data_IF_236036876550
#
_entry.id   IF_236036876550
#
_cell.length_a   1.000
_cell.length_b   1.000
_cell.length_c   1.000
_cell.angle_alpha   90.00
_cell.angle_beta   90.00
_cell.angle_gamma   90.00
#
_symmetry.space_group_name_H-M   'P 1'
#
loop_
_entity.id
_entity.type
_entity.pdbx_description
1 polymer ?
#
# COMPACT_ATOMS: atom_id res chain seq x y z
N UNK A 1 -44.33 -54.60 22.99
CA UNK A 1 -44.03 -53.53 22.63
C UNK A 1 -43.10 -52.44 22.99
N UNK A 2 -41.92 -52.86 23.54
CA UNK A 2 -40.95 -51.72 23.50
C UNK A 2 -40.55 -51.04 22.76
N UNK A 3 -40.25 -49.71 22.91
CA UNK A 3 -39.68 -48.66 22.28
C UNK A 3 -38.52 -48.07 22.78
N UNK A 4 -37.24 -48.67 21.69
CA UNK A 4 -35.84 -48.30 22.34
C UNK A 4 -35.42 -47.17 22.12
N UNK A 5 -35.44 -46.00 22.34
CA UNK A 5 -35.27 -44.89 22.24
C UNK A 5 -33.63 -44.87 22.06
N UNK A 6 -32.98 -44.85 21.38
CA UNK A 6 -31.04 -44.45 21.21
C UNK A 6 -31.12 -43.38 21.21
N UNK A 7 -30.72 -42.61 22.45
CA UNK A 7 -29.84 -41.75 22.89
C UNK A 7 -28.58 -41.54 22.27
N UNK A 8 -28.32 -40.59 20.94
CA UNK A 8 -27.33 -40.07 20.13
C UNK A 8 -26.74 -39.02 20.67
N UNK A 9 -25.59 -39.27 21.64
CA UNK A 9 -24.64 -38.62 22.51
C UNK A 9 -23.52 -37.57 21.09
N UNK A 10 -23.89 -36.70 20.36
CA UNK A 10 -23.10 -35.66 19.72
C UNK A 10 -22.18 -35.11 20.97
N UNK A 11 -20.94 -35.58 20.51
CA UNK A 11 -19.58 -35.52 21.76
C UNK A 11 -19.05 -33.86 20.37
N UNK A 12 -19.77 -33.24 20.57
CA UNK A 12 -18.79 -31.77 19.78
C UNK A 12 -17.62 -31.31 20.59
N UNK A 13 -16.46 -32.41 20.36
CA UNK A 13 -15.51 -32.35 20.09
C UNK A 13 -15.32 -30.66 20.12
N UNK A 14 -15.47 -29.26 20.59
CA UNK A 14 -14.87 -28.02 20.33
C UNK A 14 -13.32 -28.21 20.38
N UNK A 15 -12.69 -28.82 19.13
CA UNK A 15 -11.34 -28.02 19.24
C UNK A 15 -10.64 -26.94 19.01
N UNK A 16 -11.26 -26.68 20.28
CA UNK A 16 -10.23 -25.01 20.57
C UNK A 16 -8.82 -25.12 19.77
N UNK A 17 -8.66 -24.72 18.53
CA UNK A 17 -7.44 -24.43 18.07
C UNK A 17 -7.22 -23.02 18.71
N UNK A 18 -6.20 -23.46 19.56
CA UNK A 18 -4.98 -23.20 20.46
C UNK A 18 -3.98 -22.17 19.15
N UNK A 19 -4.24 -21.31 18.91
CA UNK A 19 -3.79 -21.02 17.47
C UNK A 19 -2.18 -20.44 18.39
N UNK A 20 -1.26 -21.26 17.64
CA UNK A 20 0.18 -21.39 17.90
C UNK A 20 0.83 -19.55 18.27
N UNK A 21 1.19 -19.62 19.34
CA UNK A 21 1.89 -18.20 19.40
C UNK A 21 3.41 -18.42 19.42
N UNK A 22 3.67 -16.91 18.99
CA UNK A 22 5.75 -17.16 18.56
C UNK A 22 5.73 -15.69 19.10
N UNK A 23 6.51 -15.82 19.92
CA UNK A 23 7.35 -14.54 20.26
C UNK A 23 8.79 -14.08 19.69
N UNK A 24 8.88 -12.96 18.93
CA UNK A 24 9.49 -12.55 17.62
C UNK A 24 10.97 -12.42 18.94
N UNK A 25 10.83 -11.67 20.25
CA UNK A 25 12.11 -11.42 20.53
C UNK A 25 12.76 -12.37 20.88
N UNK A 26 12.38 -13.91 20.39
CA UNK A 26 13.38 -14.68 21.00
C UNK A 26 14.58 -14.88 19.87
N UNK A 27 13.76 -14.39 18.57
CA UNK A 27 14.98 -14.58 17.34
C UNK A 27 16.03 -13.14 17.71
N UNK A 28 15.91 -12.31 18.65
CA UNK A 28 16.84 -11.16 18.90
C UNK A 28 17.63 -11.43 19.84
N UNK A 29 17.27 -12.35 20.92
CA UNK A 29 18.03 -12.44 22.21
C UNK A 29 19.64 -12.53 21.98
N UNK A 30 20.08 -13.13 20.72
CA UNK A 30 21.40 -13.60 20.37
C UNK A 30 22.20 -12.39 20.74
N UNK A 31 23.38 -12.26 20.58
CA UNK A 31 24.41 -11.00 20.82
C UNK A 31 24.36 -10.03 19.47
N UNK A 32 23.48 -10.35 18.59
CA UNK A 32 23.80 -9.89 16.94
C UNK A 32 22.61 -10.22 16.38
N UNK A 33 20.69 -9.40 16.31
CA UNK A 33 19.79 -9.86 15.81
C UNK A 33 20.37 -9.53 14.66
N UNK A 34 21.53 -8.64 14.22
CA UNK A 34 21.33 -8.52 12.02
C UNK A 34 22.32 -9.85 12.45
N UNK A 35 22.65 -10.77 12.63
CA UNK A 35 23.27 -12.12 12.24
C UNK A 35 22.50 -12.96 11.43
N UNK A 36 20.89 -12.61 11.70
CA UNK A 36 19.93 -13.40 11.55
C UNK A 36 19.99 -13.47 9.87
N UNK A 37 19.59 -15.04 9.32
CA UNK A 37 19.96 -15.13 7.82
C UNK A 37 18.44 -15.63 7.60
N UNK A 38 18.24 -14.49 6.17
CA UNK A 38 17.15 -14.96 5.73
C UNK A 38 16.88 -16.37 5.30
N UNK A 39 17.94 -17.03 4.44
CA UNK A 39 17.65 -18.13 4.13
C UNK A 39 17.12 -19.13 4.96
N UNK A 40 18.18 -19.26 6.04
CA UNK A 40 17.43 -19.63 7.34
C UNK A 40 16.43 -19.42 7.95
N UNK A 41 16.47 -18.45 8.37
CA UNK A 41 14.89 -17.82 9.17
C UNK A 41 13.29 -18.83 8.34
N UNK A 42 13.12 -17.81 7.18
CA UNK A 42 11.98 -17.57 6.28
C UNK A 42 11.38 -18.75 5.87
N UNK A 43 12.62 -20.19 5.34
CA UNK A 43 11.96 -21.56 4.91
C UNK A 43 11.53 -22.25 6.73
N UNK A 44 12.05 -21.44 7.95
CA UNK A 44 11.94 -22.70 8.76
C UNK A 44 10.26 -21.56 9.90
N UNK A 45 10.25 -20.45 9.42
CA UNK A 45 8.90 -19.87 9.54
C UNK A 45 7.93 -19.43 8.87
N UNK A 46 7.07 -20.65 8.05
CA UNK A 46 6.50 -20.54 7.41
C UNK A 46 5.30 -19.35 7.40
N UNK A 47 5.17 -18.90 8.62
CA UNK A 47 3.94 -18.29 8.49
C UNK A 47 4.45 -16.92 8.24
N UNK A 48 5.66 -16.05 7.88
CA UNK A 48 6.53 -14.92 6.86
C UNK A 48 6.53 -15.59 5.96
N UNK A 49 5.86 -14.54 4.47
CA UNK A 49 6.54 -14.59 3.34
C UNK A 49 6.87 -13.56 2.46
N UNK A 50 7.62 -13.75 1.82
CA UNK A 50 8.41 -13.01 0.90
C UNK A 50 8.01 -11.87 0.36
N UNK A 51 8.09 -10.36 0.57
CA UNK A 51 7.35 -9.25 0.03
C UNK A 51 7.71 -9.53 -1.16
N UNK A 52 8.33 -9.95 -2.19
CA UNK A 52 8.67 -9.62 -3.43
C UNK A 52 9.65 -10.32 -3.53
N UNK A 53 9.94 -11.27 -4.72
CA UNK A 53 10.67 -12.02 -5.55
C UNK A 53 12.39 -11.73 -5.46
N UNK A 54 12.71 -10.59 -4.92
CA UNK A 54 14.15 -10.14 -4.70
C UNK A 54 14.67 -10.87 -3.08
N UNK A 55 13.46 -10.98 -2.21
CA UNK A 55 13.89 -11.46 -1.02
C UNK A 55 14.79 -10.85 0.07
N UNK A 56 14.25 -9.90 -0.20
CA UNK A 56 15.10 -8.51 0.45
C UNK A 56 13.92 -8.27 1.63
N UNK A 57 12.94 -8.92 1.83
CA UNK A 57 11.96 -8.31 3.15
C UNK A 57 10.88 -10.10 3.03
N UNK A 58 10.37 -10.35 4.07
CA UNK A 58 9.63 -11.17 5.04
C UNK A 58 8.63 -10.81 5.50
N UNK A 59 7.39 -10.89 5.18
CA UNK A 59 6.52 -10.59 5.69
C UNK A 59 5.31 -11.20 6.51
N UNK A 60 5.12 -11.02 8.00
CA UNK A 60 4.17 -11.74 8.59
C UNK A 60 2.80 -10.61 8.64
N UNK A 61 1.71 -11.14 8.40
CA UNK A 61 0.46 -10.14 9.14
C UNK A 61 -0.41 -11.16 9.64
N UNK A 62 -1.15 -10.69 10.73
CA UNK A 62 -1.49 -11.41 11.87
C UNK A 62 -3.54 -12.12 10.87
N UNK A 63 -3.76 -10.97 10.09
CA UNK A 63 -4.77 -11.21 8.89
C UNK A 63 -5.14 -12.80 8.51
N UNK A 64 -5.73 -13.46 8.82
CA UNK A 64 -5.98 -15.09 8.73
C UNK A 64 -4.89 -16.01 8.73
N UNK A 65 -3.72 -15.43 9.33
CA UNK A 65 -2.61 -16.43 10.06
C UNK A 65 -3.27 -17.02 10.89
N UNK A 66 -2.85 -18.64 10.88
CA UNK A 66 -2.89 -19.21 12.19
C UNK A 66 -2.01 -18.88 13.38
N UNK A 67 -0.98 -18.36 13.11
CA UNK A 67 -0.13 -18.58 14.11
C UNK A 67 -0.07 -16.79 14.51
N UNK A 68 -0.20 -16.51 16.10
CA UNK A 68 -0.39 -15.54 16.52
C UNK A 68 1.44 -14.74 17.29
N UNK A 69 1.78 -13.72 16.45
CA UNK A 69 2.90 -13.00 16.80
C UNK A 69 3.12 -12.11 17.68
N UNK A 70 3.79 -11.94 18.58
CA UNK A 70 3.95 -11.03 19.59
C UNK A 70 5.62 -10.78 19.84
N UNK A 71 5.49 -9.55 20.27
CA UNK A 71 6.93 -8.78 20.57
C UNK A 71 7.00 -8.28 21.91
N UNK A 72 7.84 -8.40 22.71
CA UNK A 72 7.76 -8.29 24.01
C UNK A 72 6.35 -8.61 24.86
N UNK A 73 5.30 -9.50 24.73
CA UNK A 73 4.56 -9.55 25.02
C UNK A 73 2.96 -9.25 24.64
N UNK A 74 3.87 -8.28 23.33
CA UNK A 74 2.71 -7.46 22.99
C UNK A 74 2.09 -8.00 21.17
N UNK A 75 0.85 -8.13 21.06
CA UNK A 75 0.43 -8.25 19.61
C UNK A 75 0.84 -7.90 18.59
N UNK A 76 1.63 -7.97 17.67
CA UNK A 76 2.11 -7.57 16.45
C UNK A 76 0.35 -7.85 15.29
N UNK A 77 0.24 -6.97 14.17
CA UNK A 77 -0.49 -6.91 13.37
C UNK A 77 0.26 -7.25 12.14
N UNK A 78 1.49 -6.86 11.88
CA UNK A 78 2.56 -6.75 10.48
C UNK A 78 3.78 -7.10 11.62
N UNK A 79 4.56 -7.66 10.36
CA UNK A 79 5.81 -7.38 10.62
C UNK A 79 7.02 -7.88 9.22
N UNK A 80 8.09 -6.77 9.22
CA UNK A 80 8.63 -6.91 8.19
C UNK A 80 10.06 -6.95 8.18
N UNK A 81 10.79 -8.06 8.31
CA UNK A 81 12.07 -8.55 8.23
C UNK A 81 12.94 -7.71 7.17
N UNK A 82 13.36 -6.95 6.44
CA UNK A 82 13.80 -6.47 5.80
C UNK A 82 15.68 -7.23 5.66
N UNK A 83 15.98 -7.58 4.50
CA UNK A 83 17.14 -8.50 4.62
C UNK A 83 18.40 -7.90 3.37
N UNK A 84 19.47 -7.15 3.63
CA UNK A 84 20.44 -6.70 2.65
C UNK A 84 21.18 -8.25 3.12
N UNK A 85 22.28 -8.63 1.90
CA UNK A 85 22.93 -9.22 1.28
C UNK A 85 22.63 -10.73 2.16
N UNK A 86 21.48 -11.23 2.61
CA UNK A 86 20.82 -12.38 2.91
C UNK A 86 21.07 -12.01 4.76
N UNK A 87 21.14 -10.74 5.12
CA UNK A 87 21.60 -10.91 6.51
C UNK A 87 20.17 -9.65 7.63
N UNK A 88 19.53 -9.78 8.21
CA UNK A 88 18.65 -8.85 8.65
C UNK A 88 19.29 -7.48 8.62
N UNK A 89 18.71 -6.15 8.12
CA UNK A 89 19.44 -5.07 8.03
C UNK A 89 17.96 -4.36 8.71
N UNK A 90 17.05 -4.69 8.77
CA UNK A 90 15.35 -3.81 9.66
C UNK A 90 14.50 -4.69 10.19
N UNK A 91 14.24 -4.45 11.25
CA UNK A 91 12.98 -4.98 11.54
C UNK A 91 11.76 -3.95 11.69
N UNK A 92 10.85 -4.15 11.22
CA UNK A 92 9.77 -3.56 10.99
C UNK A 92 8.25 -3.92 11.83
N UNK A 93 7.71 -3.72 12.90
CA UNK A 93 6.49 -4.00 13.59
C UNK A 93 5.18 -3.07 13.75
N UNK A 94 4.14 -3.33 13.09
CA UNK A 94 2.94 -3.02 13.37
C UNK A 94 1.74 -3.28 14.81
N UNK A 95 2.30 -2.77 15.98
CA UNK A 95 1.84 -3.60 16.62
C UNK A 95 0.05 -2.69 17.01
N UNK A 96 -0.09 -1.62 16.22
CA UNK A 96 -1.67 -1.11 16.21
C UNK A 96 -1.80 0.00 14.64
N UNK A 97 -2.73 -0.44 14.22
CA UNK A 97 -3.08 0.73 12.69
C UNK A 97 -4.59 0.65 12.81
N UNK A 98 -4.77 2.07 12.84
CA UNK A 98 -7.06 1.75 12.36
C UNK A 98 -7.26 1.05 11.17
N UNK A 99 -6.46 0.73 10.67
CA UNK A 99 -6.79 0.14 9.00
C UNK A 99 -7.34 -1.50 9.24
N UNK A 100 -6.57 -2.19 10.22
CA UNK A 100 -6.46 -3.29 10.47
C UNK A 100 -7.22 -3.68 11.65
N UNK A 101 -6.84 -2.73 12.84
CA UNK A 101 -7.43 -2.79 14.55
C UNK A 101 -8.86 -2.52 14.53
N UNK A 102 -9.65 -1.49 13.31
CA UNK A 102 -10.41 -0.34 13.71
C UNK A 102 -9.85 0.46 14.48
N UNK A 103 -11.09 1.53 15.45
CA UNK A 103 -10.97 2.55 16.11
C UNK A 103 -10.58 2.00 17.69
N UNK A 104 -9.89 2.67 18.70
CA UNK A 104 -9.69 2.12 20.12
C UNK A 104 -9.87 3.89 20.94
N UNK A 105 -10.45 3.82 21.75
CA UNK A 105 -10.36 5.01 22.71
C UNK A 105 -8.86 5.49 22.87
N UNK A 106 -8.44 6.86 22.94
CA UNK A 106 -7.51 7.48 22.96
C UNK A 106 -6.81 7.10 24.30
N UNK A 107 -7.08 7.38 25.41
CA UNK A 107 -6.90 6.66 26.40
C UNK A 107 -6.15 5.30 26.72
N UNK A 108 -6.84 4.43 26.39
CA UNK A 108 -6.27 2.96 25.80
C UNK A 108 -4.99 2.92 25.01
N UNK A 109 -5.46 3.54 23.81
CA UNK A 109 -4.08 4.35 23.11
C UNK A 109 -2.84 4.59 23.58
N UNK A 110 -3.13 5.66 24.65
CA UNK A 110 -1.93 6.53 25.45
C UNK A 110 -1.47 4.94 25.87
N UNK A 111 -2.12 4.32 27.25
CA UNK A 111 -1.61 3.60 27.74
C UNK A 111 -1.31 1.98 27.23
N UNK A 112 -1.43 1.85 25.67
CA UNK A 112 -0.57 1.15 25.00
C UNK A 112 0.73 1.30 24.79
N UNK A 113 0.66 2.80 24.58
CA UNK A 113 2.17 3.25 23.92
C UNK A 113 2.99 3.41 25.13
N UNK A 114 2.20 4.08 26.54
CA UNK A 114 2.95 3.55 27.36
C UNK A 114 3.85 2.50 28.03
N UNK A 115 3.18 1.19 27.77
CA UNK A 115 3.63 0.31 28.70
C UNK A 115 4.60 -0.64 27.53
N UNK A 116 4.12 -0.04 25.61
CA UNK A 116 5.28 -0.81 24.50
C UNK A 116 6.47 -0.17 25.71
N UNK A 117 6.63 1.52 25.48
CA UNK A 117 7.78 1.71 25.77
C UNK A 117 8.27 1.67 27.20
N UNK A 118 8.15 1.62 28.14
CA UNK A 118 8.09 0.76 29.10
C UNK A 118 8.99 -0.39 29.48
N UNK A 119 8.28 -1.41 28.41
CA UNK A 119 8.86 -3.25 28.29
C UNK A 119 10.10 -2.98 27.34
N UNK A 120 9.91 -1.79 26.45
CA UNK A 120 11.23 -1.43 25.39
C UNK A 120 12.51 -1.26 26.53
N UNK A 121 12.43 -0.16 27.31
CA UNK A 121 12.99 0.31 28.11
C UNK A 121 13.81 -0.39 29.18
N UNK A 122 12.83 -1.31 29.76
CA UNK A 122 13.69 -2.76 30.43
C UNK A 122 14.87 -3.35 29.94
N UNK A 123 14.15 -3.70 28.55
CA UNK A 123 14.52 -4.83 27.50
C UNK A 123 16.20 -4.02 27.17
N UNK A 124 16.37 -2.85 26.43
CA UNK A 124 17.34 -2.13 26.10
C UNK A 124 18.26 -1.74 27.52
N UNK A 125 17.51 -1.44 28.67
CA UNK A 125 18.01 -0.64 29.52
C UNK A 125 18.09 1.19 29.26
N UNK A 126 17.29 1.33 28.23
CA UNK A 126 17.18 3.10 27.51
C UNK A 126 16.32 3.47 28.08
N UNK A 127 15.77 4.68 28.77
CA UNK A 127 14.70 5.49 28.81
C UNK A 127 14.43 6.22 27.45
N UNK A 128 14.89 6.58 26.58
CA UNK A 128 15.15 6.87 25.05
C UNK A 128 14.64 8.47 25.22
N UNK A 129 14.69 8.76 24.26
CA UNK A 129 14.49 10.60 23.47
C UNK A 129 13.40 10.96 22.89
N UNK A 130 12.40 11.01 23.24
CA UNK A 130 10.83 11.14 22.40
C UNK A 130 10.79 12.69 21.71
N UNK A 131 10.42 12.73 20.66
CA UNK A 131 10.43 13.77 19.60
C UNK A 131 9.12 13.96 19.02
N UNK A 132 8.52 14.94 19.09
CA UNK A 132 7.33 15.10 18.63
C UNK A 132 7.23 16.12 17.07
N UNK A 133 6.41 15.91 16.28
CA UNK A 133 6.28 16.78 15.15
C UNK A 133 4.57 17.04 14.96
N UNK A 134 4.60 17.69 14.16
CA UNK A 134 2.75 18.29 13.44
C UNK A 134 3.11 18.39 11.86
N UNK A 135 2.49 17.80 11.06
CA UNK A 135 1.77 17.33 9.95
C UNK A 135 0.79 18.32 9.50
N UNK A 136 0.22 18.27 8.61
CA UNK A 136 -1.17 19.03 8.37
C UNK A 136 -2.17 18.53 8.74
N UNK A 137 -3.48 18.99 9.03
CA UNK A 137 -4.71 18.37 9.49
C UNK A 137 -4.85 18.11 10.74
N UNK A 138 -4.22 18.47 12.10
CA UNK A 138 -4.09 18.55 13.22
C UNK A 138 -3.60 17.02 13.70
N UNK A 139 -2.61 16.24 12.89
CA UNK A 139 -1.64 15.34 12.69
C UNK A 139 -0.85 15.43 13.81
N UNK A 140 0.05 14.47 14.66
CA UNK A 140 0.56 14.82 15.96
C UNK A 140 1.35 13.03 15.70
N UNK A 141 2.99 13.17 15.24
CA UNK A 141 3.22 12.85 15.45
C UNK A 141 4.79 12.29 16.31
N UNK A 142 4.93 11.57 16.99
CA UNK A 142 5.29 10.96 18.21
C UNK A 142 6.96 9.85 17.86
N UNK A 143 7.82 10.18 17.68
CA UNK A 143 8.61 9.01 17.76
C UNK A 143 9.63 9.04 19.52
N UNK A 144 9.99 8.10 19.79
CA UNK A 144 10.98 7.66 20.98
C UNK A 144 11.78 6.49 20.51
N UNK A 145 13.05 7.71 20.55
CA UNK A 145 14.31 6.90 20.12
C UNK A 145 15.26 6.13 21.33
N UNK A 146 15.75 5.05 20.58
CA UNK A 146 16.64 4.61 22.12
C UNK A 146 17.84 3.65 21.27
N UNK A 147 19.01 4.14 21.54
CA UNK A 147 20.62 3.10 21.09
C UNK A 147 21.02 2.50 22.50
N UNK A 148 21.42 1.32 21.51
CA UNK A 148 21.61 0.30 22.92
C UNK A 148 22.59 -0.98 22.02
N UNK A 149 24.14 -1.35 22.05
CA UNK A 149 24.89 -1.85 21.41
C UNK A 149 24.55 -1.72 20.09
N UNK A 150 25.10 -0.61 19.58
CA UNK A 150 25.03 0.19 18.06
C UNK A 150 23.22 -0.35 16.97
N UNK A 151 22.59 -0.20 18.08
CA UNK A 151 21.52 -1.01 17.70
C UNK A 151 20.08 0.58 17.86
N UNK A 152 19.62 0.92 17.01
CA UNK A 152 18.89 1.89 17.11
C UNK A 152 17.26 1.24 17.12
N UNK A 153 16.46 1.19 18.03
CA UNK A 153 15.25 1.33 18.28
C UNK A 153 14.14 2.73 18.66
N UNK A 154 13.02 2.39 17.53
CA UNK A 154 12.43 3.53 16.82
C UNK A 154 10.63 3.15 17.47
N UNK A 155 10.41 3.45 18.43
CA UNK A 155 9.03 3.52 18.30
C UNK A 155 8.05 4.63 18.46
N UNK A 156 7.30 4.56 17.17
CA UNK A 156 6.67 5.74 16.28
C UNK A 156 4.75 5.50 16.52
N UNK A 157 4.42 6.33 17.24
CA UNK A 157 3.11 6.95 16.99
C UNK A 157 2.06 7.82 16.81
N UNK A 158 0.72 7.63 16.45
CA UNK A 158 0.31 9.18 15.68
C UNK A 158 -0.94 9.03 16.17
N UNK A 159 -1.50 10.34 16.46
CA UNK A 159 -3.14 10.42 16.65
C UNK A 159 -3.15 11.78 15.94
N UNK A 160 -4.94 11.95 15.88
CA UNK A 160 -5.36 13.12 15.00
C UNK A 160 -6.70 13.90 15.51
N UNK A 161 -6.51 15.46 15.91
CA UNK A 161 -7.37 15.37 16.54
C UNK A 161 -6.99 17.62 17.11
N UNK A 162 -7.80 18.06 17.90
CA UNK A 162 -7.71 19.13 18.04
C UNK A 162 -7.40 19.40 19.64
N UNK A 163 -8.41 18.66 20.38
CA UNK A 163 -8.35 18.81 22.17
C UNK A 163 -8.19 16.98 22.59
N UNK A 164 -7.70 16.26 23.52
CA UNK A 164 -7.56 15.32 24.08
C UNK A 164 -8.46 14.18 23.81
N UNK A 165 -10.20 14.74 24.02
CA UNK A 165 -11.08 14.52 23.70
C UNK A 165 -11.60 13.77 22.45
N UNK A 166 -10.99 14.62 21.49
CA UNK A 166 -11.14 14.09 19.94
C UNK A 166 -9.95 13.68 19.44
N UNK A 167 -9.04 12.92 20.52
CA UNK A 167 -8.07 12.65 20.02
C UNK A 167 -8.34 11.00 19.05
N UNK A 168 -7.78 10.79 18.18
CA UNK A 168 -7.89 9.28 17.16
C UNK A 168 -6.87 9.09 17.26
N UNK A 169 -6.13 7.91 17.69
CA UNK A 169 -5.12 7.10 17.51
C UNK A 169 -5.48 6.41 16.06
N UNK A 170 -4.13 6.64 15.50
CA UNK A 170 -3.64 6.01 13.97
C UNK A 170 -3.19 5.35 13.85
N UNK A 171 -2.10 5.12 14.18
CA UNK A 171 -1.09 3.48 14.19
C UNK A 171 0.21 3.44 15.71
N UNK A 172 0.65 2.71 16.53
CA UNK A 172 1.57 2.48 16.57
C UNK A 172 2.50 1.27 16.01
N UNK A 173 4.34 1.92 16.00
CA UNK A 173 4.85 1.00 14.78
C UNK A 173 6.68 1.12 15.87
N UNK A 174 7.33 0.21 15.53
CA UNK A 174 8.17 -0.40 16.16
C UNK A 174 9.31 -0.58 14.68
N UNK A 175 10.46 0.05 15.01
CA UNK A 175 11.36 -0.39 14.19
C UNK A 175 12.45 -0.43 14.87
N UNK A 176 13.32 -1.47 14.40
CA UNK A 176 14.83 -1.84 14.71
C UNK A 176 15.90 -1.93 13.88
N UNK A 177 16.90 -1.20 13.50
CA UNK A 177 18.02 -1.08 12.82
C UNK A 177 19.36 -1.00 13.30
N UNK A 178 20.40 -1.64 12.70
CA UNK A 178 21.95 -0.68 13.13
C UNK A 178 21.93 0.90 12.90
N UNK A 179 22.61 1.06 14.38
CA UNK A 179 22.48 2.48 14.43
C UNK A 179 23.52 3.05 14.14
N UNK A 180 23.47 4.62 12.91
CA UNK A 180 24.40 4.89 12.79
C UNK A 180 24.82 6.47 13.15
N UNK A 181 25.64 6.69 13.75
CA UNK A 181 25.89 8.21 13.97
C UNK A 181 25.73 9.10 13.34
N UNK A 182 26.22 8.93 11.69
CA UNK A 182 26.19 10.21 11.10
C UNK A 182 24.75 10.12 10.64
N UNK A 183 23.42 9.23 10.35
CA UNK A 183 22.36 9.68 10.44
C UNK A 183 21.36 9.20 11.46
N UNK A 184 21.67 9.98 12.69
CA UNK A 184 21.19 9.82 14.18
C UNK A 184 20.14 10.82 13.64
N UNK A 185 18.29 9.44 13.94
CA UNK A 185 17.49 10.32 13.47
C UNK A 185 16.91 11.39 14.84
N UNK A 186 17.59 11.38 16.12
CA UNK A 186 17.36 12.42 17.09
C UNK A 186 17.71 14.02 16.64
N UNK A 187 18.50 13.87 15.58
CA UNK A 187 18.68 15.28 15.28
C UNK A 187 17.80 15.43 14.10
N UNK A 188 17.18 15.17 13.11
CA UNK A 188 16.41 15.24 12.70
C UNK A 188 14.89 15.65 12.46
N UNK A 189 14.46 16.28 11.35
CA UNK A 189 12.68 16.29 11.98
C UNK A 189 11.35 15.09 11.44
N UNK A 190 10.91 15.10 12.29
CA UNK A 190 9.40 14.11 11.72
C UNK A 190 8.88 14.10 10.78
N UNK A 191 8.99 15.41 10.44
CA UNK A 191 7.72 16.20 9.71
C UNK A 191 8.79 16.41 8.21
N UNK A 192 9.89 17.01 7.87
CA UNK A 192 10.60 17.18 7.13
C UNK A 192 11.67 16.23 6.34
N UNK A 193 11.40 16.07 5.09
CA UNK A 193 11.83 15.07 4.32
C UNK A 193 13.63 15.75 4.25
N UNK A 194 14.77 14.99 4.24
CA UNK A 194 15.75 15.63 3.69
C UNK A 194 15.73 15.78 2.50
N UNK A 195 15.84 16.50 1.52
CA UNK A 195 15.62 16.77 -0.03
C UNK A 195 16.75 16.40 -0.66
N UNK A 196 17.99 16.62 0.04
CA UNK A 196 19.61 16.43 -0.33
C UNK A 196 19.70 14.64 -0.95
N UNK A 197 18.26 14.18 0.08
CA UNK A 197 18.45 12.36 0.18
C UNK A 197 17.68 12.40 -1.72
N UNK A 198 16.72 12.58 -1.70
CA UNK A 198 16.12 12.40 -2.89
C UNK A 198 16.83 12.00 -4.13
N UNK A 199 16.29 10.83 -4.93
CA UNK A 199 16.83 10.47 -6.26
C UNK A 199 16.78 12.04 -7.37
N UNK A 200 18.05 12.55 -8.12
CA UNK A 200 18.12 12.86 -9.19
C UNK A 200 17.40 12.27 -10.43
N UNK A 201 16.98 12.99 -11.53
CA UNK A 201 16.54 13.00 -12.62
C UNK A 201 17.56 11.49 -13.45
N UNK A 202 18.79 12.01 -13.40
CA UNK A 202 19.92 11.25 -13.57
C UNK A 202 19.96 9.69 -13.09
N UNK A 203 19.77 9.58 -11.51
CA UNK A 203 19.70 8.73 -10.63
C UNK A 203 18.42 7.91 -11.53
N UNK A 204 17.22 8.00 -11.37
CA UNK A 204 16.25 7.91 -11.72
C UNK A 204 15.83 7.06 -13.10
N UNK A 205 17.04 8.27 -13.71
CA UNK A 205 17.17 7.15 -15.21
C UNK A 205 17.90 6.38 -15.53
N UNK A 206 18.68 5.88 -14.30
CA UNK A 206 19.79 4.68 -14.59
C UNK A 206 18.87 3.36 -13.92
N UNK A 207 17.64 3.45 -13.41
CA UNK A 207 16.96 2.73 -13.17
C UNK A 207 15.97 1.81 -14.34
N UNK A 208 16.12 2.70 -15.29
CA UNK A 208 15.54 2.06 -16.68
C UNK A 208 15.60 1.05 -17.22
N UNK A 209 15.38 -0.45 -17.57
CA UNK A 209 16.07 -1.43 -18.10
C UNK A 209 15.16 -1.58 -19.08
N UNK A 210 16.23 -2.73 -20.39
CA UNK A 210 16.09 -3.09 -21.36
C UNK A 210 15.85 -4.14 -22.16
N UNK A 211 15.10 -5.15 -22.44
CA UNK A 211 15.56 -5.93 -23.15
C UNK A 211 15.54 -6.45 -24.59
N UNK A 212 16.07 -7.40 -24.99
CA UNK A 212 15.64 -7.67 -26.51
C UNK A 212 14.69 -7.83 -27.17
N UNK A 213 13.98 -7.93 -26.59
CA UNK A 213 12.15 -8.41 -27.13
C UNK A 213 11.17 -7.23 -27.12
N UNK A 214 12.05 -5.53 -27.13
CA UNK A 214 11.75 -4.43 -26.99
C UNK A 214 10.81 -3.63 -25.74
N UNK A 215 10.64 -4.75 -24.79
CA UNK A 215 10.32 -4.39 -23.28
C UNK A 215 11.32 -3.24 -22.72
N UNK A 216 10.84 -2.32 -22.10
CA UNK A 216 11.41 -1.22 -21.61
C UNK A 216 10.62 -1.13 -19.80
N UNK A 217 11.41 -1.26 -18.91
CA UNK A 217 10.33 -0.87 -17.50
C UNK A 217 11.82 -0.19 -16.80
N UNK A 218 10.95 0.50 -15.61
CA UNK A 218 12.13 0.73 -14.15
C UNK A 218 12.08 -0.15 -13.42
N UNK A 219 12.66 -0.15 -13.12
CA UNK A 219 13.58 -1.12 -11.51
C UNK A 219 13.51 -0.77 -10.28
N UNK A 220 13.90 -1.54 -9.80
CA UNK A 220 14.75 -1.29 -8.41
C UNK A 220 12.90 -0.19 -7.57
N UNK A 221 11.91 -0.91 -7.84
CA UNK A 221 10.64 0.07 -7.19
C UNK A 221 10.26 -1.12 -6.07
N UNK A 222 10.62 -0.54 -4.78
CA UNK A 222 10.06 -1.37 -3.70
C UNK A 222 8.67 -2.12 -3.52
N UNK A 223 8.76 -3.06 -3.19
CA UNK A 223 7.49 -3.50 -2.62
C UNK A 223 6.96 -3.20 -1.35
N UNK A 224 5.60 -2.49 -1.44
CA UNK A 224 4.96 -2.54 -0.27
C UNK A 224 3.53 -3.38 -0.75
N UNK A 225 3.20 -4.16 0.57
CA UNK A 225 1.63 -5.25 0.40
C UNK A 225 1.04 -4.21 1.22
N UNK A 226 -0.13 -3.63 0.68
CA UNK A 226 -1.27 -3.11 1.14
C UNK A 226 -2.22 -4.28 2.30
N UNK A 227 -2.22 -5.40 2.12
CA UNK A 227 -3.12 -6.14 3.39
C UNK A 227 -4.05 -6.06 2.60
N UNK A 228 -5.20 -6.80 3.36
CA UNK A 228 -6.60 -6.47 3.15
C UNK A 228 -7.15 -5.40 3.39
N UNK A 229 -6.65 -4.30 3.84
CA UNK A 229 -7.10 -2.85 3.99
C UNK A 229 -7.29 -2.12 2.54
N UNK A 230 -7.84 -1.75 2.38
CA UNK A 230 -8.16 0.24 0.90
C UNK A 230 -7.36 0.54 1.23
N UNK A 231 -5.98 0.20 1.81
CA UNK A 231 -4.55 1.07 1.36
C UNK A 231 -3.86 1.34 -0.31
N UNK A 232 -4.76 0.56 -1.23
CA UNK A 232 -4.37 0.58 -2.13
C UNK A 232 -2.99 1.71 -2.73
N UNK A 233 -3.86 3.13 -2.88
CA UNK A 233 -3.56 4.67 -2.95
C UNK A 233 -2.09 4.65 -1.82
N UNK A 234 -2.27 4.38 -1.11
CA UNK A 234 -1.44 4.70 0.42
C UNK A 234 -0.31 4.18 0.23
N UNK A 235 0.15 2.48 -0.41
CA UNK A 235 0.84 1.69 -0.31
C UNK A 235 1.81 2.31 -1.55
N UNK A 236 0.76 2.48 -2.95
CA UNK A 236 1.36 3.17 -4.31
C UNK A 236 2.05 4.08 -3.71
N UNK A 237 1.72 5.44 -3.14
CA UNK A 237 2.47 6.27 -2.42
C UNK A 237 3.54 5.91 -1.50
N UNK A 238 3.78 5.43 -0.99
CA UNK A 238 4.85 4.50 -0.08
C UNK A 238 6.14 4.11 -1.30
N UNK A 239 5.78 3.29 -1.93
CA UNK A 239 6.64 2.59 -3.29
C UNK A 239 6.87 3.86 -3.52
N UNK A 240 6.48 4.70 -4.25
CA UNK A 240 7.07 6.01 -5.12
C UNK A 240 7.36 6.78 -3.96
N UNK A 241 7.82 6.99 -3.09
CA UNK A 241 8.11 7.83 -1.91
C UNK A 241 10.11 7.19 -1.88
N UNK A 242 9.53 5.51 -1.21
CA UNK A 242 10.72 5.08 -1.42
C UNK A 242 11.33 4.53 -2.61
N UNK A 243 11.21 4.90 -3.85
CA UNK A 243 11.69 5.00 -5.22
C UNK A 243 12.43 6.07 -5.17
N UNK A 244 11.80 7.27 -4.56
CA UNK A 244 12.77 8.40 -5.14
C UNK A 244 13.36 8.54 -3.81
N UNK A 245 14.29 7.74 -2.55
CA UNK A 245 14.63 7.91 -1.88
C UNK A 245 13.96 9.07 -0.98
N UNK A 246 12.86 8.69 -0.37
CA UNK A 246 12.22 9.25 0.42
C UNK A 246 11.95 8.48 1.66
N UNK A 247 12.62 8.28 2.96
CA UNK A 247 12.36 7.57 4.15
C UNK A 247 11.36 7.90 4.96
N UNK A 248 10.99 7.45 6.03
CA UNK A 248 9.60 7.89 7.08
C UNK A 248 8.79 7.98 6.86
N UNK A 249 8.18 7.84 5.75
CA UNK A 249 6.80 8.30 4.95
C UNK A 249 5.88 6.71 4.56
N UNK A 250 5.33 6.12 5.56
CA UNK A 250 4.41 4.34 5.46
C UNK A 250 3.22 5.27 4.75
N UNK A 251 2.49 3.77 4.29
CA UNK A 251 1.18 3.93 4.17
C UNK A 251 0.67 3.98 4.81
N UNK A 252 1.04 3.30 6.62
CA UNK A 252 -0.22 4.45 7.75
C UNK A 252 0.26 5.50 7.93
N UNK A 253 1.06 6.89 7.71
CA UNK A 253 1.00 7.86 7.51
C UNK A 253 0.35 8.40 6.56
N UNK A 254 0.70 7.79 5.38
CA UNK A 254 -0.27 8.46 4.33
C UNK A 254 -1.81 8.34 4.38
N UNK A 255 -2.12 6.85 4.95
CA UNK A 255 -3.35 6.83 5.29
C UNK A 255 -4.07 7.98 5.93
N UNK A 256 -3.58 8.15 6.65
CA UNK A 256 -3.78 9.27 7.84
C UNK A 256 -3.87 11.02 6.70
N UNK A 257 -2.88 11.13 6.17
CA UNK A 257 -2.77 12.21 5.80
C UNK A 257 -4.11 12.73 4.52
N UNK A 258 -4.08 11.29 3.93
CA UNK A 258 -5.58 11.62 2.89
C UNK A 258 -6.75 11.29 3.47
N UNK A 259 -6.53 11.15 4.85
CA UNK A 259 -7.80 10.68 5.86
C UNK A 259 -8.34 9.43 5.92
N UNK A 260 -7.77 8.25 5.04
CA UNK A 260 -8.47 7.12 4.64
C UNK A 260 -9.89 6.94 5.79
N UNK A 261 -11.04 5.88 5.35
CA UNK A 261 -11.87 5.70 5.69
C UNK A 261 -11.77 3.96 5.25
N UNK A 262 -12.32 2.80 6.23
CA UNK A 262 -12.45 1.48 5.80
C UNK A 262 -12.44 1.16 4.53
N UNK A 263 -13.23 2.19 3.94
CA UNK A 263 -13.81 2.06 2.22
C UNK A 263 -12.35 2.45 1.14
N UNK A 264 -11.07 2.60 2.04
CA UNK A 264 -10.63 3.34 0.93
C UNK A 264 -10.59 5.01 0.64
N UNK A 265 -9.53 5.53 0.06
CA UNK A 265 -9.74 7.05 -0.32
C UNK A 265 -9.62 7.39 -1.98
N UNK A 266 -10.84 8.32 -2.96
CA UNK A 266 -10.65 8.64 -4.04
C UNK A 266 -9.61 9.16 -4.61
N UNK A 267 -9.20 9.07 -5.93
CA UNK A 267 -7.99 10.11 -6.56
C UNK A 267 -8.22 11.17 -6.00
N UNK A 268 -9.32 12.13 -6.08
CA UNK A 268 -9.28 12.85 -5.64
C UNK A 268 -8.91 13.85 -4.28
N UNK A 269 -9.59 13.06 -3.31
CA UNK A 269 -8.88 13.26 -2.02
C UNK A 269 -7.53 12.93 -1.82
N UNK A 270 -6.70 11.95 -2.51
CA UNK A 270 -5.51 11.54 -2.40
C UNK A 270 -4.63 12.62 -3.30
N UNK A 271 -5.05 13.85 -4.16
CA UNK A 271 -4.30 14.83 -5.39
C UNK A 271 -4.19 16.01 -4.34
N UNK A 272 -5.27 16.03 -3.52
CA UNK A 272 -6.04 17.07 -2.72
C UNK A 272 -4.70 17.20 -1.68
N UNK A 273 -4.75 16.29 -0.60
CA UNK A 273 -3.67 15.64 0.22
C UNK A 273 -2.10 16.02 -0.10
N UNK A 274 -2.22 15.93 -1.46
CA UNK A 274 -0.69 15.91 -1.91
C UNK A 274 -0.52 16.94 -2.14
N UNK A 275 -1.54 17.89 -2.79
CA UNK A 275 -1.01 19.03 -3.11
C UNK A 275 -1.30 19.91 -1.84
N UNK A 276 -1.53 19.82 -0.85
CA UNK A 276 -1.37 20.25 0.47
C UNK A 276 0.07 20.11 1.46
N UNK A 277 0.58 19.05 0.80
CA UNK A 277 1.26 18.01 1.86
C UNK A 277 2.53 18.08 1.23
N UNK A 278 2.22 17.40 -0.06
CA UNK A 278 3.75 16.92 -0.82
C UNK A 278 4.71 17.74 -0.99
N UNK A 279 5.17 19.03 -0.81
CA UNK A 279 6.48 19.79 -0.79
C UNK A 279 6.94 19.23 0.65
N UNK A 280 6.29 19.16 1.81
CA UNK A 280 7.16 18.83 2.88
C UNK A 280 7.37 17.14 2.50
N UNK A 281 6.85 16.13 1.66
CA UNK A 281 7.36 14.87 1.00
C UNK A 281 8.30 15.34 0.13
N UNK A 282 8.84 16.36 -0.49
CA UNK A 282 9.96 16.59 -1.52
C UNK A 282 9.07 16.11 -2.59
N UNK A 283 8.04 15.78 -3.20
CA UNK A 283 7.14 15.63 -4.30
C UNK A 283 6.16 16.74 -4.76
N UNK A 284 5.97 16.60 -5.90
CA UNK A 284 4.63 16.94 -6.47
C UNK A 284 3.94 16.33 -7.21
N UNK A 285 2.62 16.03 -7.09
CA UNK A 285 1.75 15.33 -8.25
C UNK A 285 0.90 15.75 -8.82
N UNK A 286 0.50 15.77 -10.21
CA UNK A 286 -0.65 16.45 -11.39
C UNK A 286 -1.00 15.09 -11.84
N UNK A 287 -2.60 15.43 -12.02
CA UNK A 287 -3.28 14.72 -12.72
C UNK A 287 -3.42 15.42 -14.18
N UNK A 288 -2.91 13.82 -14.70
CA UNK A 288 -2.24 13.78 -16.50
C UNK A 288 -3.60 13.51 -17.17
N UNK A 289 -5.01 12.62 -16.77
CA UNK A 289 -6.15 11.78 -17.41
C UNK A 289 -6.98 12.04 -16.81
N UNK A 290 -7.83 12.03 -16.68
CA UNK A 290 -9.30 11.33 -15.74
C UNK A 290 -10.49 11.36 -16.89
N UNK A 291 -10.70 10.07 -16.39
CA UNK A 291 -12.25 9.40 -16.91
C UNK A 291 -12.77 8.75 -15.85
N UNK A 292 -12.77 9.50 -14.80
CA UNK A 292 -13.62 9.12 -13.29
C UNK A 292 -15.00 9.08 -13.35
N UNK A 293 -16.03 8.09 -12.68
CA UNK A 293 -17.56 8.78 -12.75
C UNK A 293 -17.46 9.66 -11.78
N UNK A 294 -17.61 10.71 -11.56
CA UNK A 294 -17.61 11.99 -10.05
C UNK A 294 -18.64 11.92 -9.99
N UNK A 295 -19.97 12.21 -11.00
CA UNK A 295 -21.00 12.79 -10.84
C UNK A 295 -22.06 12.19 -11.47
N UNK A 296 -23.27 11.84 -11.00
CA UNK A 296 -24.45 11.69 -11.77
C UNK A 296 -24.57 11.98 -13.35
N UNK A 297 -24.17 13.21 -13.48
CA UNK A 297 -23.89 13.80 -14.75
C UNK A 297 -23.15 12.39 -15.57
N UNK A 298 -21.85 13.02 -15.30
CA UNK A 298 -21.06 11.54 -15.68
C UNK A 298 -21.13 10.82 -16.50
N UNK A 299 -21.95 9.70 -15.16
CA UNK A 299 -22.46 8.23 -15.39
C UNK A 299 -23.82 8.23 -16.53
N UNK A 300 -24.83 9.35 -16.52
CA UNK A 300 -25.78 9.81 -16.96
C UNK A 300 -24.73 9.52 -18.71
N UNK A 301 -23.96 10.94 -18.92
CA UNK A 301 -23.60 10.43 -20.08
C UNK A 301 -22.65 9.27 -20.79
N UNK A 302 -21.64 8.88 -19.72
CA UNK A 302 -21.30 7.40 -19.70
C UNK A 302 -22.40 6.75 -20.84
N UNK A 303 -23.71 6.39 -19.79
CA UNK A 303 -25.06 5.50 -20.48
C UNK A 303 -25.33 5.91 -21.72
N UNK A 304 -25.27 7.15 -21.83
CA UNK A 304 -25.97 7.55 -23.11
C UNK A 304 -25.29 7.29 -24.08
N UNK A 305 -24.24 7.41 -23.99
CA UNK A 305 -22.92 7.06 -25.35
C UNK A 305 -22.53 5.54 -25.55
N UNK A 306 -22.89 4.67 -24.40
CA UNK A 306 -23.03 3.24 -24.29
C UNK A 306 -24.56 2.82 -24.79
N UNK A 307 -25.30 3.79 -24.72
CA UNK A 307 -26.44 2.78 -25.04
C UNK A 307 -27.07 3.34 -26.79
N UNK A 308 -26.13 4.02 -26.91
CA UNK A 308 -26.59 4.53 -28.12
C UNK A 308 -25.47 3.70 -29.64
N UNK A 309 -24.24 3.11 -28.81
CA UNK A 309 -23.31 1.65 -29.29
C UNK A 309 -24.49 0.85 -29.48
N UNK A 310 -24.68 0.78 -28.49
CA UNK A 310 -25.56 -1.00 -28.30
C UNK A 310 -27.22 -0.76 -28.98
N UNK A 311 -27.50 0.03 -29.03
CA UNK A 311 -28.78 0.03 -29.86
C UNK A 311 -28.41 -0.64 -31.54
N UNK A 312 -27.08 0.51 -31.76
CA UNK A 312 -26.54 0.31 -33.68
C UNK A 312 -26.21 -1.41 -33.89
N UNK A 313 -25.30 -1.81 -32.33
CA UNK A 313 -25.49 -3.21 -32.58
C UNK A 313 -26.21 -3.96 -32.08
N UNK A 314 -27.47 -3.51 -31.99
CA UNK A 314 -28.53 -4.54 -31.56
C UNK A 314 -28.42 -5.17 -30.31
N UNK A 315 -27.52 -4.65 -29.34
CA UNK A 315 -27.23 -4.88 -27.87
C UNK A 315 -28.44 -4.56 -26.69
N UNK A 316 -28.50 -5.07 -25.80
CA UNK A 316 -29.54 -4.39 -24.38
C UNK A 316 -28.81 -3.00 -24.36
N UNK A 317 -29.56 -2.17 -23.70
CA UNK A 317 -29.53 -1.16 -23.37
C UNK A 317 -28.98 -1.19 -21.80
N UNK A 318 -28.19 -0.21 -21.41
CA UNK A 318 -28.73 -0.08 -20.06
C UNK A 318 -28.86 0.57 -19.19
N UNK A 319 -29.13 0.68 -17.93
CA UNK A 319 -29.73 1.96 -16.92
C UNK A 319 -29.14 1.98 -15.71
N UNK A 320 -28.68 3.13 -15.06
CA UNK A 320 -28.60 3.17 -13.99
C UNK A 320 -29.23 2.68 -12.71
N UNK A 321 -28.20 1.66 -11.80
CA UNK A 321 -28.49 0.98 -10.69
C UNK A 321 -28.63 1.98 -9.94
N UNK A 322 -29.97 1.91 -9.05
CA UNK A 322 -29.87 2.87 -7.60
C UNK A 322 -30.62 2.26 -6.35
N UNK A 323 -30.45 2.37 -5.45
CA UNK A 323 -31.69 2.54 -4.18
C UNK A 323 -31.41 3.29 -3.47
N UNK A 324 -32.95 4.34 -3.37
CA UNK A 324 -32.88 5.44 -2.68
C UNK A 324 -32.05 6.39 -3.36
N UNK A 325 -31.49 7.17 -2.50
CA UNK A 325 -30.32 8.57 -3.41
C UNK A 325 -29.01 7.35 -3.54
N UNK A 326 -29.02 6.50 -3.62
CA UNK A 326 -27.32 5.74 -3.47
C UNK A 326 -27.22 4.90 -4.82
N UNK A 327 -26.34 5.50 -5.34
CA UNK A 327 -26.03 4.85 -7.13
C UNK A 327 -25.15 4.21 -6.84
N UNK A 328 -25.35 2.84 -7.65
CA UNK A 328 -23.98 1.85 -7.68
C UNK A 328 -23.26 1.73 -8.91
N UNK A 329 -22.57 2.47 -9.25
CA UNK A 329 -21.92 2.82 -10.22
C UNK A 329 -21.09 1.60 -11.25
N UNK A 330 -20.58 1.01 -9.68
CA UNK A 330 -19.91 -0.19 -10.36
C UNK A 330 -21.01 -1.72 -11.24
N UNK A 331 -22.07 -1.38 -9.95
CA UNK A 331 -23.67 -2.29 -10.49
C UNK A 331 -24.04 -1.66 -11.83
N UNK A 332 -23.79 -1.14 -12.03
CA UNK A 332 -24.68 -0.03 -13.66
C UNK A 332 -23.33 -0.73 -14.53
N UNK A 333 -21.81 -0.32 -14.64
CA UNK A 333 -20.99 -0.49 -15.64
C UNK A 333 -21.18 -2.34 -15.76
N UNK A 334 -21.18 -3.26 -14.49
CA UNK A 334 -21.49 -4.53 -14.55
C UNK A 334 -21.86 -5.01 -15.80
N UNK A 335 -23.10 -4.37 -16.13
CA UNK A 335 -24.57 -4.32 -17.34
C UNK A 335 -23.93 -3.94 -18.97
N UNK A 336 -22.75 -3.19 -18.88
CA UNK A 336 -22.24 -3.37 -20.00
C UNK A 336 -21.83 -4.70 -20.95
N UNK A 337 -21.82 -4.64 -22.03
CA UNK A 337 -21.40 -5.63 -23.08
C UNK A 337 -19.75 -4.97 -23.00
N UNK A 338 -18.69 -6.25 -22.65
CA UNK A 338 -17.53 -5.33 -22.62
C UNK A 338 -16.74 -5.63 -24.19
N UNK A 339 -17.48 -6.02 -24.91
CA UNK A 339 -16.81 -5.48 -26.36
C UNK A 339 -17.18 -4.51 -26.68
N UNK A 340 -18.76 -3.95 -26.26
CA UNK A 340 -19.16 -2.69 -26.33
C UNK A 340 -18.40 -1.28 -25.65
N UNK A 341 -18.38 -1.65 -24.75
CA UNK A 341 -17.36 -1.03 -24.04
C UNK A 341 -16.10 -0.09 -24.38
N UNK A 342 -14.91 -1.47 -24.55
CA UNK A 342 -13.83 -1.35 -25.32
C UNK A 342 -13.78 -0.69 -26.21
N UNK A 343 -15.13 -0.70 -27.36
CA UNK A 343 -15.52 -0.06 -28.68
C UNK A 343 -15.65 1.68 -28.40
N UNK A 344 -16.19 1.58 -27.18
CA UNK A 344 -16.49 2.89 -26.65
C UNK A 344 -15.53 4.00 -26.12
N UNK A 345 -14.13 3.20 -25.17
CA UNK A 345 -13.10 3.71 -24.67
C UNK A 345 -12.40 3.55 -25.70
N UNK A 346 -11.85 2.60 -26.96
CA UNK A 346 -10.83 2.87 -28.05
C UNK A 346 -11.13 3.85 -29.13
N UNK A 347 -12.14 3.54 -29.96
CA UNK A 347 -12.86 4.43 -30.99
C UNK A 347 -12.77 5.70 -30.58
N UNK A 348 -13.73 5.52 -29.64
CA UNK A 348 -14.13 7.13 -28.74
C UNK A 348 -13.54 8.02 -28.38
N UNK A 349 -12.21 7.50 -28.20
CA UNK A 349 -11.03 8.59 -27.31
C UNK A 349 -9.44 7.83 -27.92
N UNK A 350 -9.70 7.84 -28.89
CA UNK A 350 -8.37 7.74 -29.76
C UNK A 350 -7.17 8.51 -29.47
N UNK A 351 -7.68 10.04 -29.52
CA UNK A 351 -6.33 11.18 -29.50
C UNK A 351 -6.00 10.97 -27.92
N UNK A 352 -6.67 10.60 -26.95
CA UNK A 352 -6.74 10.37 -25.16
C UNK A 352 -5.86 8.56 -25.20
N UNK A 353 -6.25 7.51 -25.83
CA UNK A 353 -5.31 6.67 -25.89
C UNK A 353 -3.89 6.61 -26.41
N UNK A 354 -3.47 7.69 -27.52
CA UNK A 354 -2.07 7.67 -28.45
C UNK A 354 -1.64 8.60 -27.11
N UNK A 355 -2.42 9.51 -26.51
CA UNK A 355 -1.25 10.64 -24.98
C UNK A 355 -0.99 9.75 -24.29
N UNK A 356 -1.90 8.56 -23.59
CA UNK A 356 -1.81 7.62 -22.95
C UNK A 356 -0.14 7.21 -23.08
N UNK A 357 -0.40 6.39 -24.19
CA UNK A 357 1.27 5.66 -24.51
C UNK A 357 2.21 6.13 -24.95
N UNK A 358 1.86 8.12 -25.29
CA UNK A 358 3.63 8.36 -24.99
C UNK A 358 3.93 8.77 -24.32
N UNK A 359 3.04 9.12 -23.48
CA UNK A 359 2.95 9.63 -21.96
C UNK A 359 3.73 8.75 -21.14
N UNK A 360 3.36 7.54 -20.97
CA UNK A 360 3.79 5.94 -20.28
C UNK A 360 5.31 5.93 -21.12
N UNK A 361 5.20 5.87 -22.10
CA UNK A 361 6.94 5.81 -22.74
C UNK A 361 7.50 6.93 -22.22
N UNK A 362 7.25 8.24 -22.32
CA UNK A 362 8.43 9.39 -22.06
C UNK A 362 8.43 9.12 -20.47
N UNK A 363 7.48 9.11 -19.77
CA UNK A 363 7.96 8.64 -18.20
C UNK A 363 8.46 7.78 -17.91
N UNK A 364 8.44 6.31 -18.60
CA UNK A 364 9.47 5.31 -18.15
C UNK A 364 11.04 5.14 -18.20
N UNK A 365 11.09 6.22 -20.21
CA UNK A 365 12.03 6.20 -20.19
C UNK A 365 12.65 7.38 -19.71
N UNK A 366 12.38 7.85 -18.60
CA UNK A 366 12.72 9.15 -17.88
C UNK A 366 13.01 8.46 -16.23
N UNK A 367 12.72 7.22 -16.02
CA UNK A 367 13.02 6.67 -14.56
C UNK A 367 11.46 6.96 -13.52
N UNK A 368 10.85 7.39 -14.19
CA UNK A 368 9.12 7.84 -13.39
C UNK A 368 8.02 7.18 -13.66
N UNK A 369 7.60 6.46 -12.56
CA UNK A 369 6.60 5.19 -12.78
C UNK A 369 5.15 6.61 -12.90
N UNK A 370 3.86 5.57 -13.53
CA UNK A 370 2.64 6.33 -13.27
C UNK A 370 1.79 5.94 -12.84
N UNK A 371 1.11 6.60 -11.31
CA UNK A 371 0.41 6.18 -10.85
C UNK A 371 -1.13 6.24 -11.34
N UNK A 372 -1.48 4.42 -11.51
CA UNK A 372 -2.72 4.12 -12.40
C UNK A 372 -3.26 3.84 -11.86
N UNK A 373 -4.72 4.45 -11.68
CA UNK A 373 -6.29 4.28 -11.56
C UNK A 373 -7.04 3.80 -11.98
N UNK A 374 -7.54 2.43 -11.31
CA UNK A 374 -8.32 1.24 -13.01
C UNK A 374 -9.20 1.26 -12.12
N UNK A 375 -10.59 0.63 -12.91
CA UNK A 375 -11.38 -0.28 -12.27
C UNK A 375 -11.14 -1.62 -12.53
N UNK A 376 -11.22 -2.13 -11.92
CA UNK A 376 -11.06 -4.25 -11.97
C UNK A 376 -12.47 -4.62 -12.74
N UNK A 377 -12.52 -5.57 -13.17
CA UNK A 377 -13.66 -6.03 -13.91
C UNK A 377 -13.87 -5.81 -15.02
N UNK A 378 -13.13 -4.86 -15.78
CA UNK A 378 -13.91 -4.71 -16.88
C UNK A 378 -13.20 -4.99 -17.73
N UNK A 379 -11.93 -6.04 -17.65
CA UNK A 379 -11.08 -6.82 -18.70
C UNK A 379 -10.75 -8.12 -17.80
N UNK A 380 -10.57 -8.97 -18.47
CA UNK A 380 -10.23 -9.90 -17.66
C UNK A 380 -8.09 -10.34 -17.95
N UNK A 381 -7.50 -9.96 -16.72
CA UNK A 381 -6.56 -10.58 -16.66
C UNK A 381 -6.09 -11.61 -16.65
N UNK A 382 -5.14 -11.90 -17.66
CA UNK A 382 -4.31 -13.11 -17.70
C UNK A 382 -3.55 -13.67 -16.46
N UNK A 383 -3.27 -12.59 -15.41
CA UNK A 383 -2.79 -12.54 -13.91
C UNK A 383 -3.94 -12.57 -12.88
N UNK A 384 -4.11 -13.26 -12.05
CA UNK A 384 -4.86 -13.21 -10.46
C UNK A 384 -4.58 -11.61 -9.88
N UNK A 385 -6.21 -11.38 -9.75
CA UNK A 385 -5.82 -10.28 -8.63
C UNK A 385 -6.90 -10.72 -7.53
N UNK A 386 -6.48 -9.75 -6.80
CA UNK A 386 -6.97 -10.67 -5.20
C UNK A 386 -8.44 -9.89 -4.77
N UNK A 387 -8.33 -8.72 -5.93
CA UNK A 387 -9.51 -7.67 -6.03
C UNK A 387 -10.59 -7.97 -7.31
N UNK A 388 -11.69 -8.24 -7.29
CA UNK A 388 -12.01 -9.02 -8.65
C UNK A 388 -12.84 -7.81 -9.31
N UNK A 389 -13.46 -6.65 -8.62
CA UNK A 389 -14.02 -5.70 -9.40
C UNK A 389 -13.86 -4.15 -8.51
N UNK A 390 -13.89 -2.90 -9.12
CA UNK A 390 -13.84 -1.88 -8.03
C UNK A 390 -12.61 -1.11 -8.40
N UNK A 391 -12.85 0.09 -7.72
CA UNK A 391 -11.52 1.27 -8.46
C UNK A 391 -10.22 0.47 -7.41
N UNK A 392 -9.05 0.73 -8.26
CA UNK A 392 -8.03 0.22 -7.27
C UNK A 392 -7.04 1.18 -7.86
N UNK A 393 -5.66 1.27 -7.31
CA UNK A 393 -4.34 1.69 -7.92
C UNK A 393 -3.60 1.29 -8.10
N UNK A 394 -2.76 1.30 -8.82
CA UNK A 394 -1.48 0.27 -9.41
C UNK A 394 -0.31 1.49 -10.30
N UNK A 395 1.09 0.82 -10.66
CA UNK A 395 1.63 1.73 -10.98
C UNK A 395 2.17 1.11 -12.62
N UNK A 396 2.00 1.82 -13.11
CA UNK A 396 2.69 1.41 -14.56
C UNK A 396 4.75 1.80 -14.65
N UNK A 397 4.85 0.91 -14.57
CA UNK A 397 6.69 0.75 -15.04
C UNK A 397 7.04 0.67 -16.09
N UNK A 398 6.29 -0.05 -17.20
CA UNK A 398 7.13 -0.02 -18.20
C UNK A 398 6.31 -0.31 -19.53
N UNK A 399 6.45 -0.55 -20.54
CA UNK A 399 5.98 -0.76 -21.99
C UNK A 399 6.91 -1.57 -22.62
N UNK A 400 6.06 -2.16 -24.03
CA UNK A 400 6.95 -2.85 -24.91
C UNK A 400 6.18 -2.03 -26.18
N UNK A 401 7.11 -1.40 -26.77
CA UNK A 401 6.52 -0.79 -28.34
C UNK A 401 6.17 -2.02 -29.18
N UNK A 402 6.84 -2.74 -29.61
CA UNK A 402 6.87 -4.30 -30.31
C UNK A 402 5.18 -4.73 -30.19
N UNK A 403 5.11 -5.20 -29.06
CA UNK A 403 3.52 -5.63 -29.00
C UNK A 403 2.43 -4.93 -28.36
N UNK A 404 2.90 -3.54 -28.21
CA UNK A 404 1.88 -2.46 -27.93
C UNK A 404 1.55 -2.80 -26.28
N UNK A 405 2.34 -3.08 -25.79
CA UNK A 405 1.87 -3.49 -24.45
C UNK A 405 2.45 -2.54 -23.21
N UNK A 406 2.09 -2.54 -21.72
CA UNK A 406 2.30 -1.86 -20.84
C UNK A 406 3.27 -3.02 -19.61
N UNK A 407 3.40 -2.87 -18.91
CA UNK A 407 4.10 -3.38 -17.87
C UNK A 407 3.91 -2.64 -16.64
N UNK A 408 2.88 -3.25 -15.56
CA UNK A 408 2.35 -2.91 -14.32
C UNK A 408 3.19 -3.60 -12.96
N UNK A 409 2.84 -3.03 -12.24
CA UNK A 409 3.09 -3.15 -10.66
C UNK A 409 1.47 -3.15 -9.48
N UNK A 410 1.30 -4.26 -8.83
CA UNK A 410 0.60 -3.89 -8.06
C UNK A 410 0.85 -3.76 -6.49
N UNK A 411 0.05 -3.57 -5.87
CA UNK A 411 0.55 -3.48 -3.91
C UNK A 411 -0.10 -5.05 -3.27
N UNK A 412 -0.22 -5.80 -4.07
CA UNK A 412 -0.08 -7.44 -3.13
C UNK A 412 0.53 -8.42 -2.68
N UNK A 413 1.64 -7.46 -3.24
CA UNK A 413 3.78 -8.71 -2.17
C UNK A 413 3.47 -9.11 -3.35
N UNK A 414 4.38 -10.28 -3.07
CA UNK A 414 5.07 -11.14 -4.25
C UNK A 414 4.01 -11.92 -5.00
N UNK A 415 4.91 -11.97 -5.88
CA UNK A 415 4.22 -12.02 -7.52
C UNK A 415 3.53 -11.29 -8.19
N UNK A 416 3.76 -9.75 -7.67
CA UNK A 416 2.50 -9.11 -8.28
C UNK A 416 3.90 -7.91 -8.72
N UNK A 417 5.06 -7.72 -8.51
CA UNK A 417 5.62 -6.98 -9.02
C UNK A 417 6.12 -6.59 -10.42
N UNK A 418 5.81 -7.34 -11.25
CA UNK A 418 6.05 -7.69 -12.71
C UNK A 418 4.76 -8.33 -13.87
N UNK A 419 3.66 -7.44 -14.44
CA UNK A 419 2.61 -7.95 -14.65
C UNK A 419 2.44 -7.11 -16.12
N UNK A 420 1.88 -7.78 -17.33
CA UNK A 420 2.02 -7.16 -18.46
C UNK A 420 0.20 -6.92 -19.20
N UNK A 421 0.09 -6.47 -19.62
CA UNK A 421 -1.34 -6.40 -20.71
C UNK A 421 -0.99 -5.58 -22.06
N UNK A 422 -2.13 -5.79 -22.79
CA UNK A 422 -2.07 -5.14 -23.71
C UNK A 422 -2.43 -3.94 -23.60
N UNK A 423 -2.26 -2.56 -24.36
CA UNK A 423 -1.86 -1.10 -24.12
C UNK A 423 -3.93 -0.73 -24.15
N UNK A 424 -4.49 -1.76 -25.29
CA UNK A 424 -5.80 -1.26 -25.13
C UNK A 424 -6.19 -1.46 -24.33
N UNK A 425 -6.22 -2.81 -23.41
CA UNK A 425 -6.79 -3.36 -21.96
C UNK A 425 -6.65 -2.16 -21.00
N UNK A 426 -5.23 -1.74 -20.97
CA UNK A 426 -4.96 -1.25 -19.64
C UNK A 426 -5.92 0.36 -19.90
N UNK A 427 -6.18 0.93 -21.47
CA UNK A 427 -6.58 1.95 -22.15
C UNK A 427 -7.85 1.91 -21.45
N UNK A 428 -8.84 1.00 -21.46
CA UNK A 428 -10.23 0.43 -20.89
C UNK A 428 -10.40 0.23 -19.54
N UNK A 429 -9.62 0.21 -18.74
CA UNK A 429 -9.64 0.25 -17.47
C UNK A 429 -9.29 1.34 -16.50
N UNK A 430 -8.55 2.23 -17.59
CA UNK A 430 -8.37 3.19 -16.90
C UNK A 430 -8.81 4.55 -16.46
N UNK A 431 -9.02 4.73 -15.29
CA UNK A 431 -10.21 5.84 -14.82
C UNK A 431 -8.98 7.31 -14.45
N UNK A 432 -8.09 7.21 -14.02
CA UNK A 432 -7.32 8.17 -13.85
C UNK A 432 -5.68 7.80 -14.22
N UNK A 433 -4.37 8.63 -14.54
CA UNK A 433 -3.38 8.47 -14.52
C UNK A 433 -3.14 10.00 -13.85
N UNK A 434 -2.06 9.62 -12.70
CA UNK A 434 -1.57 10.49 -11.90
C UNK A 434 0.43 10.67 -12.05
N UNK A 435 0.73 12.03 -12.41
CA UNK A 435 2.18 12.09 -12.46
C UNK A 435 2.99 12.04 -10.69
N UNK A 436 3.62 11.60 -10.76
CA UNK A 436 4.17 12.06 -9.16
C UNK A 436 5.84 12.07 -9.48
N UNK A 437 6.35 13.49 -8.94
CA UNK A 437 7.68 13.69 -9.97
C UNK A 437 7.91 14.34 -8.20
N UNK A 438 9.76 13.83 -8.03
CA UNK A 438 10.70 14.50 -6.62
C UNK A 438 10.82 15.51 -7.41
N UNK A 439 11.11 16.76 -5.93
CA UNK A 439 11.93 17.87 -5.96
C UNK A 439 12.77 17.53 -4.98
N UNK A 440 14.16 17.19 -5.54
CA UNK A 440 15.50 16.93 -4.80
C UNK A 440 16.08 18.44 -4.59
N UNK A 441 16.65 18.89 -3.28
CA UNK A 441 17.54 19.91 -3.26
C UNK A 441 18.16 20.66 -4.95
N UNK A 442 17.93 21.99 -4.95
CA UNK A 442 18.50 22.69 -5.98
C UNK A 442 20.02 22.77 -5.59
#
# INVERSE_FOLDING_TARGET
MNRIVSLLILVLLAFTLNAQQFELRELLDGNNPFALRADEFVPKHKFFRWLSADREGARYAAFKNPVKLTFLGFPVLEAILYFENNQLSKLYLSLYNRGDAGEIDYGKFETLVARFNEALSRQTGEKGTEQRGRLANNMVLYANFRVSDDILYTVKWSASGHLKRDMKPQYLQFEMEPFNPKDDPRKQSLVRVDRTKIETSKDLAANVRRKADGTVWIDNIPMVDQGAKGYCVAAVLERILKYYGIDGVNQHTLAQIMKMRSGGVTSEMMLDALDKGGSKFGIKAKNRYSAEIETVEDLSKLISKYNNLARRAKKKKIAQVQKGNIIFVGQTMAQMDPKLFRKLRCDGYSRAMNSFRRDIQSRVNAGLPVGWCVFLGLVNEKQKTLQLAGAHMRLIIGYNAADDSIVYTDTWGSGHEFKTMSLEDAWVMTMRTIYINPRPAR
#
